data_IF_104561127490
#
_entry.id   IF_104561127490
#
_cell.length_a   1.000
_cell.length_b   1.000
_cell.length_c   1.000
_cell.angle_alpha   90.00
_cell.angle_beta   90.00
_cell.angle_gamma   90.00
#
_symmetry.space_group_name_H-M   'P 1'
#
loop_
_entity.id
_entity.type
_entity.pdbx_description
1 polymer ?
#
# COMPACT_ATOMS: atom_id res chain seq x y z
N UNK A 1 -12.02 -3.67 -18.47
CA UNK A 1 -11.54 -4.31 -16.82
C UNK A 1 -10.35 -5.23 -16.96
N UNK A 2 -10.69 -6.38 -17.34
CA UNK A 2 -9.39 -7.20 -17.49
C UNK A 2 -8.05 -7.00 -17.99
N UNK A 3 -7.90 -6.09 -18.89
CA UNK A 3 -6.78 -5.26 -19.30
C UNK A 3 -5.93 -5.00 -18.39
N UNK A 4 -6.86 -4.40 -17.49
CA UNK A 4 -6.31 -3.00 -16.40
C UNK A 4 -5.32 -3.95 -14.94
N UNK A 5 -6.04 -5.15 -15.20
CA UNK A 5 -5.65 -6.15 -13.85
C UNK A 5 -4.54 -7.30 -14.26
N UNK A 6 -4.52 -7.84 -15.54
CA UNK A 6 -3.42 -8.01 -16.23
C UNK A 6 -1.99 -7.27 -16.60
N UNK A 7 -2.23 -6.17 -16.98
CA UNK A 7 -0.94 -5.04 -17.12
C UNK A 7 -0.37 -5.01 -15.07
N UNK A 8 -1.08 -4.99 -14.20
CA UNK A 8 -0.72 -4.94 -12.93
C UNK A 8 0.66 -6.33 -12.34
N UNK A 9 -0.50 -7.35 -12.98
CA UNK A 9 0.42 -8.72 -12.90
C UNK A 9 1.99 -8.42 -13.20
N UNK A 10 2.29 -8.08 -14.57
CA UNK A 10 3.58 -7.74 -15.34
C UNK A 10 4.49 -7.40 -14.55
N UNK A 11 4.36 -6.27 -13.66
CA UNK A 11 5.30 -5.87 -12.68
C UNK A 11 6.13 -6.69 -11.46
N UNK A 12 5.44 -7.58 -10.90
CA UNK A 12 5.37 -8.44 -9.66
C UNK A 12 5.88 -9.46 -10.11
N UNK A 13 5.39 -9.98 -11.42
CA UNK A 13 5.99 -10.95 -12.07
C UNK A 13 7.22 -11.38 -12.76
N UNK A 14 7.03 -10.00 -13.31
CA UNK A 14 8.33 -9.73 -14.93
C UNK A 14 9.59 -9.57 -13.97
N UNK A 15 9.35 -8.81 -12.32
CA UNK A 15 9.93 -7.86 -11.56
C UNK A 15 10.68 -6.45 -12.41
N UNK A 16 9.60 -5.76 -13.06
CA UNK A 16 9.87 -4.79 -13.76
C UNK A 16 9.86 -3.56 -13.36
N UNK A 17 10.77 -2.19 -13.18
CA UNK A 17 11.32 -1.51 -12.98
C UNK A 17 9.83 -0.41 -12.93
N UNK A 18 9.64 0.32 -11.94
CA UNK A 18 8.85 1.55 -12.31
C UNK A 18 8.63 2.44 -13.86
N UNK A 19 9.89 2.60 -14.17
CA UNK A 19 9.95 3.44 -15.29
C UNK A 19 9.67 2.49 -16.57
N UNK A 20 10.58 1.33 -16.48
CA UNK A 20 10.08 0.47 -17.80
C UNK A 20 8.52 0.22 -18.12
N UNK A 21 7.69 0.05 -17.28
CA UNK A 21 6.27 -0.34 -16.64
C UNK A 21 5.67 1.33 -17.25
N UNK A 22 6.16 2.27 -17.30
CA UNK A 22 5.42 3.75 -17.50
C UNK A 22 5.71 3.77 -19.04
N UNK A 23 6.99 3.53 -19.49
CA UNK A 23 7.40 3.01 -21.14
C UNK A 23 6.41 2.40 -21.68
N UNK A 24 6.03 1.10 -21.04
CA UNK A 24 5.49 0.31 -22.12
C UNK A 24 3.58 0.43 -21.67
N UNK A 25 3.77 1.00 -20.74
CA UNK A 25 2.29 2.17 -20.89
C UNK A 25 2.18 3.10 -21.70
N UNK A 26 2.93 3.91 -21.52
CA UNK A 26 2.84 4.66 -22.85
C UNK A 26 2.97 4.47 -24.44
N UNK A 27 3.49 3.70 -24.47
CA UNK A 27 3.45 3.26 -25.76
C UNK A 27 2.07 2.15 -26.38
N UNK A 28 1.76 1.24 -25.56
CA UNK A 28 0.28 0.63 -25.09
C UNK A 28 -0.86 1.37 -25.43
N UNK A 29 -1.38 3.01 -24.61
CA UNK A 29 -1.69 4.28 -24.67
C UNK A 29 -1.65 4.64 -25.94
N UNK A 30 -0.55 4.64 -27.08
CA UNK A 30 -0.25 5.37 -28.16
C UNK A 30 -0.80 4.21 -29.26
N UNK A 31 -0.75 3.11 -29.13
CA UNK A 31 -1.30 2.08 -30.32
C UNK A 31 -2.85 1.68 -30.25
N UNK A 32 -3.75 1.92 -28.68
CA UNK A 32 -4.86 1.52 -28.64
C UNK A 32 -5.29 2.40 -29.02
N UNK A 33 -6.98 2.09 -29.28
CA UNK A 33 -7.97 3.05 -30.07
C UNK A 33 -8.72 4.48 -29.01
N UNK A 34 -8.90 5.39 -29.43
CA UNK A 34 -9.18 6.61 -28.54
C UNK A 34 -10.11 6.12 -27.26
N UNK A 35 -11.19 5.64 -27.30
CA UNK A 35 -12.37 4.93 -26.14
C UNK A 35 -11.17 3.73 -24.96
N UNK A 36 -9.98 3.45 -25.16
CA UNK A 36 -9.34 2.56 -23.86
C UNK A 36 -9.45 2.80 -22.79
N UNK A 37 -9.67 2.40 -21.84
CA UNK A 37 -9.40 2.65 -20.65
C UNK A 37 -8.24 1.98 -19.72
N UNK A 38 -7.21 2.12 -20.58
CA UNK A 38 -5.96 1.55 -20.12
C UNK A 38 -4.89 2.75 -19.57
N UNK A 39 -4.61 2.36 -18.25
CA UNK A 39 -4.11 4.08 -17.36
C UNK A 39 -2.89 3.99 -18.05
N UNK A 40 -2.34 5.42 -17.95
CA UNK A 40 -1.15 5.90 -18.37
C UNK A 40 0.24 5.35 -17.55
N UNK A 41 0.20 5.21 -16.46
CA UNK A 41 1.53 4.97 -15.83
C UNK A 41 0.98 4.24 -14.56
N UNK A 42 2.16 3.64 -14.10
CA UNK A 42 2.40 3.23 -12.51
C UNK A 42 1.41 3.01 -11.35
N UNK A 43 1.43 4.64 -11.21
CA UNK A 43 1.21 4.99 -10.15
C UNK A 43 -1.22 5.25 -10.45
N UNK A 44 -1.20 5.80 -11.49
CA UNK A 44 -3.12 5.82 -12.04
C UNK A 44 -3.57 4.19 -12.65
N UNK A 45 -2.24 2.86 -12.57
CA UNK A 45 -2.95 1.65 -12.83
C UNK A 45 -2.82 1.32 -11.40
N UNK A 46 -2.26 1.76 -9.90
CA UNK A 46 -2.52 1.52 -8.28
C UNK A 46 -3.39 2.23 -8.00
N UNK A 47 -3.78 3.11 -8.46
CA UNK A 47 -5.00 4.01 -7.99
C UNK A 47 -6.51 3.61 -8.67
N UNK A 48 -6.37 3.21 -9.85
CA UNK A 48 -7.59 2.37 -10.64
C UNK A 48 -7.85 1.17 -9.62
N UNK A 49 -6.95 0.46 -9.34
CA UNK A 49 -6.87 -0.88 -8.70
C UNK A 49 -7.40 -0.56 -7.01
N UNK A 50 -7.12 -0.02 -6.64
CA UNK A 50 -7.63 0.94 -5.22
C UNK A 50 -8.66 1.36 -5.21
N UNK A 51 -9.20 2.14 -5.93
CA UNK A 51 -10.86 2.18 -6.41
C UNK A 51 -11.95 1.08 -6.51
N UNK A 52 -11.26 -0.03 -7.26
CA UNK A 52 -11.82 -1.14 -7.16
C UNK A 52 -11.47 -2.20 -6.19
N UNK A 53 -10.65 -1.68 -5.53
CA UNK A 53 -10.17 -2.69 -4.31
C UNK A 53 -11.17 -2.57 -2.65
N UNK A 54 -11.14 -3.98 -2.13
CA UNK A 54 -12.10 -4.38 -1.08
C UNK A 54 -11.12 -2.87 -0.03
N UNK A 55 -11.64 -2.52 0.90
CA UNK A 55 -11.56 -1.19 1.69
C UNK A 55 -9.79 -2.12 2.75
N UNK A 56 -8.78 -1.73 2.66
CA UNK A 56 -7.49 -2.23 3.45
C UNK A 56 -7.74 -1.28 4.63
N UNK A 57 -7.65 -1.67 5.22
CA UNK A 57 -7.17 -1.26 6.79
C UNK A 57 -5.71 -1.80 7.43
N UNK A 58 -4.77 -0.47 7.23
CA UNK A 58 -3.96 -0.55 7.89
C UNK A 58 -3.72 -0.74 9.49
N UNK A 59 -3.04 -2.25 9.55
CA UNK A 59 -2.90 -1.44 11.07
C UNK A 59 -1.11 -1.55 11.61
N UNK A 60 -0.88 -0.31 12.46
CA UNK A 60 0.35 -0.48 13.04
C UNK A 60 0.44 -1.58 13.98
N UNK A 61 1.78 -2.49 13.70
CA UNK A 61 2.24 -3.81 14.49
C UNK A 61 3.78 -3.50 14.99
N UNK A 62 3.85 -4.02 16.58
CA UNK A 62 5.35 -4.02 17.32
C UNK A 62 6.05 -4.82 16.25
N UNK A 63 7.09 -4.90 17.06
CA UNK A 63 8.03 -5.61 16.15
C UNK A 63 7.87 -7.51 15.76
N UNK A 64 8.14 -8.05 15.20
CA UNK A 64 7.56 -9.24 14.57
C UNK A 64 6.21 -9.77 15.28
N UNK A 65 5.15 -8.71 15.15
CA UNK A 65 3.69 -8.70 15.25
C UNK A 65 3.29 -9.08 16.79
N UNK A 66 4.08 -8.96 17.62
CA UNK A 66 4.22 -8.82 18.91
C UNK A 66 2.67 -8.17 19.64
N UNK A 67 2.38 -7.25 18.81
CA UNK A 67 1.17 -6.31 19.51
C UNK A 67 0.94 -6.11 17.77
N UNK A 68 -0.58 -5.88 17.58
CA UNK A 68 -1.02 -5.04 16.77
C UNK A 68 -2.05 -4.05 17.36
N UNK A 69 -1.52 -2.69 17.17
CA UNK A 69 -2.49 -1.53 17.64
C UNK A 69 -3.70 -0.89 17.12
N UNK A 70 -4.65 -2.22 17.62
CA UNK A 70 -6.03 -1.90 16.97
C UNK A 70 -7.12 -1.95 18.11
N UNK A 71 -8.17 -1.35 17.68
CA UNK A 71 -9.02 -1.16 18.49
C UNK A 71 -8.69 -0.60 20.18
N UNK A 72 -8.97 -0.96 21.12
CA UNK A 72 -8.83 -0.64 22.34
C UNK A 72 -6.96 -0.09 22.15
N UNK A 73 -6.26 -0.80 21.76
CA UNK A 73 -4.69 -0.53 22.00
C UNK A 73 -4.04 0.62 20.93
N UNK A 74 -5.21 0.88 19.79
CA UNK A 74 -5.04 2.10 18.98
C UNK A 74 -3.78 3.20 19.59
N UNK A 75 -4.39 3.85 20.47
CA UNK A 75 -3.24 5.16 21.41
C UNK A 75 -2.78 4.96 22.14
N UNK A 76 -2.40 3.48 22.61
CA UNK A 76 -0.91 2.94 22.89
C UNK A 76 0.79 3.45 22.42
N UNK A 77 1.37 4.17 23.14
CA UNK A 77 2.67 4.92 22.66
C UNK A 77 3.49 3.85 22.95
N UNK A 78 3.43 2.76 23.80
CA UNK A 78 4.37 1.57 23.99
C UNK A 78 3.74 0.07 23.47
N UNK A 79 4.52 -1.02 23.39
CA UNK A 79 4.85 -2.06 23.88
C UNK A 79 4.10 -2.76 25.23
N UNK A 80 2.98 -3.19 25.42
CA UNK A 80 2.76 -3.67 26.57
C UNK A 80 3.84 -4.79 27.17
N UNK A 81 4.47 -5.95 25.87
CA UNK A 81 4.69 -6.84 26.68
C UNK A 81 6.27 -6.58 26.31
N UNK A 82 6.91 -5.44 25.92
CA UNK A 82 8.62 -5.54 25.73
C UNK A 82 8.90 -3.61 26.43
N UNK A 83 7.64 -3.09 26.52
CA UNK A 83 7.76 -1.73 27.34
C UNK A 83 8.60 -0.62 26.28
N UNK A 84 8.22 -0.93 25.23
CA UNK A 84 9.72 -0.64 24.70
C UNK A 84 8.36 0.70 23.17
N UNK A 85 8.76 1.96 22.79
CA UNK A 85 8.26 2.91 21.79
C UNK A 85 7.55 2.32 20.56
N UNK A 86 6.08 2.37 20.65
CA UNK A 86 5.28 1.69 19.23
C UNK A 86 6.30 2.29 18.04
N UNK A 87 6.76 3.16 18.11
CA UNK A 87 7.57 3.40 16.70
C UNK A 87 9.18 3.65 16.94
N UNK A 88 9.72 3.52 15.44
CA UNK A 88 10.97 3.60 15.43
C UNK A 88 11.63 5.09 15.79
N UNK A 89 13.01 4.92 16.53
CA UNK A 89 13.44 6.24 16.46
C UNK A 89 14.18 6.64 15.57
N UNK A 90 13.53 8.15 14.96
CA UNK A 90 13.90 8.79 14.03
C UNK A 90 15.63 9.19 14.40
N UNK A 91 16.48 9.82 14.00
CA UNK A 91 17.64 10.21 14.31
C UNK A 91 17.77 11.80 14.99
N UNK A 92 16.70 12.12 14.34
CA UNK A 92 16.07 13.95 14.80
C UNK A 92 14.92 14.26 15.18
N UNK A 93 14.91 15.12 16.39
CA UNK A 93 14.01 15.06 17.48
C UNK A 93 13.27 16.22 16.91
N UNK A 94 12.49 16.09 15.92
CA UNK A 94 11.55 17.11 15.41
C UNK A 94 10.13 16.45 15.28
N UNK A 95 9.46 17.23 16.70
CA UNK A 95 8.07 16.73 16.92
C UNK A 95 6.99 16.61 15.67
N UNK A 96 6.94 17.36 14.39
CA UNK A 96 6.08 17.81 13.14
C UNK A 96 6.71 16.25 12.16
N UNK A 97 7.27 15.32 12.39
CA UNK A 97 8.41 14.66 11.52
C UNK A 97 7.43 13.22 12.16
N UNK A 98 6.57 12.75 10.69
CA UNK A 98 6.27 11.50 10.49
C UNK A 98 7.09 10.00 11.08
N UNK A 99 5.90 9.89 12.34
CA UNK A 99 6.27 8.63 12.53
C UNK A 99 6.19 7.68 12.03
N UNK A 100 7.08 6.49 11.95
CA UNK A 100 7.24 5.29 11.55
C UNK A 100 7.04 3.89 12.51
N UNK A 101 6.16 2.97 12.28
CA UNK A 101 5.76 1.71 12.67
C UNK A 101 7.11 0.69 12.64
N UNK A 102 7.13 -0.08 13.08
CA UNK A 102 7.90 -1.39 13.44
C UNK A 102 7.77 -2.33 12.10
N UNK A 103 6.30 -2.59 12.15
CA UNK A 103 5.44 -3.33 11.40
C UNK A 103 4.25 -2.72 10.47
N UNK A 104 3.46 -3.07 9.53
CA UNK A 104 2.18 -2.38 8.92
C UNK A 104 1.85 -3.49 8.56
N UNK A 105 0.47 -4.09 9.06
CA UNK A 105 -0.39 -5.23 8.50
C UNK A 105 -1.30 -4.83 7.85
N UNK A 106 -1.46 -5.10 6.47
CA UNK A 106 -2.45 -5.13 5.90
C UNK A 106 -3.91 -5.47 5.71
N UNK A 107 -5.00 -5.52 6.68
CA UNK A 107 -6.10 -6.26 6.55
C UNK A 107 -7.22 -6.21 5.37
N UNK A 108 -7.55 -7.19 4.58
CA UNK A 108 -8.72 -6.69 3.46
C UNK A 108 -9.57 -7.06 3.98
N UNK A 109 -10.75 -5.81 4.20
CA UNK A 109 -12.02 -5.84 4.83
C UNK A 109 -13.25 -7.14 3.64
N UNK A 110 -13.17 -8.37 3.60
CA UNK A 110 -13.47 -9.30 2.80
C UNK A 110 -15.29 -9.29 2.51
N UNK A 111 -15.82 -8.05 3.74
CA UNK A 111 -17.33 -7.51 3.49
C UNK A 111 -17.40 -6.28 4.49
N UNK A 112 -18.27 -5.34 3.68
CA UNK A 112 -18.97 -4.46 4.27
C UNK A 112 -19.24 -5.16 5.69
N UNK A 113 -18.75 -4.52 6.90
CA UNK A 113 -19.46 -5.18 8.03
C UNK A 113 -21.10 -4.23 8.06
N UNK A 114 -22.00 -4.82 8.07
CA UNK A 114 -23.52 -4.15 8.03
C UNK A 114 -23.94 -4.49 9.54
#
# INVERSE_FOLDING_TARGET
MASVAGLVAIKPEGHISKRTYDQISYWANNILPLDHTLPRDYYSTKKSIKDFGLPIENIDGYKNGCILYWKDDVDLEYCKLFEDAKYKSTRERDPHRKKFPYVVLRYLLLTPHL
#
